data_IF_115358753287
#
_entry.id   IF_115358753287
#
_cell.length_a   1.000
_cell.length_b   1.000
_cell.length_c   1.000
_cell.angle_alpha   90.00
_cell.angle_beta   90.00
_cell.angle_gamma   90.00
#
_symmetry.space_group_name_H-M   'P 1'
#
loop_
_entity.id
_entity.type
_entity.pdbx_description
1 polymer ?
#
# COMPACT_ATOMS: atom_id res chain seq x y z
N UNK A 1 -7.94 1.99 10.19
CA UNK A 1 -7.22 3.03 9.30
C UNK A 1 -5.71 2.40 9.69
N UNK A 2 -5.06 2.52 8.63
CA UNK A 2 -3.65 2.54 8.54
C UNK A 2 -2.89 3.47 8.63
N UNK A 3 -1.87 3.66 9.92
CA UNK A 3 -0.75 4.23 10.22
C UNK A 3 0.20 4.56 9.70
N UNK A 4 0.79 5.47 8.86
CA UNK A 4 2.31 5.71 8.10
C UNK A 4 3.31 6.60 9.05
N UNK A 5 4.00 6.41 9.00
CA UNK A 5 5.44 7.18 9.62
C UNK A 5 5.40 8.39 8.41
N UNK A 6 5.18 9.54 8.94
CA UNK A 6 5.14 10.33 8.27
C UNK A 6 6.89 10.97 8.17
N UNK A 7 7.69 10.12 8.49
CA UNK A 7 9.56 10.24 8.49
C UNK A 7 9.67 9.06 7.59
N UNK A 8 9.69 8.04 7.77
CA UNK A 8 10.59 7.11 7.68
C UNK A 8 9.62 6.21 6.61
N UNK A 9 8.15 6.84 6.55
CA UNK A 9 7.40 6.09 6.01
C UNK A 9 7.52 4.09 5.50
N UNK A 10 7.22 4.09 6.73
CA UNK A 10 6.81 2.85 7.20
C UNK A 10 5.80 2.35 7.97
N UNK A 11 4.89 1.63 7.38
CA UNK A 11 3.72 0.69 8.05
C UNK A 11 3.88 0.81 9.69
N UNK A 12 3.43 1.88 10.53
CA UNK A 12 2.99 1.80 12.13
C UNK A 12 2.36 0.53 12.41
N UNK A 13 1.50 0.47 11.73
CA UNK A 13 0.19 -0.64 11.73
C UNK A 13 -1.08 -0.03 11.84
N UNK A 14 -2.23 -1.12 11.97
CA UNK A 14 -3.52 -0.38 11.82
C UNK A 14 -3.63 0.02 13.19
N UNK A 15 -4.30 0.40 13.36
CA UNK A 15 -5.53 1.64 14.36
C UNK A 15 -6.90 1.88 14.15
N UNK A 16 -7.92 1.38 15.57
CA UNK A 16 -9.19 1.86 15.58
C UNK A 16 -9.50 3.02 14.46
N UNK A 17 -10.88 3.19 13.93
CA UNK A 17 -11.77 2.18 13.34
C UNK A 17 -10.85 1.36 12.36
N UNK A 18 -11.32 -0.29 12.86
CA UNK A 18 -10.71 -1.16 11.62
C UNK A 18 -10.98 -1.40 10.23
N UNK A 19 -11.94 -1.37 10.29
CA UNK A 19 -13.40 -1.11 9.16
C UNK A 19 -13.09 -0.12 8.12
N UNK A 20 -12.19 0.85 8.65
CA UNK A 20 -11.86 2.55 8.35
C UNK A 20 -10.64 2.03 7.02
N UNK A 21 -10.55 1.85 5.88
CA UNK A 21 -9.13 1.42 4.79
C UNK A 21 -8.49 3.23 4.54
N UNK A 22 -8.76 4.16 5.04
CA UNK A 22 -7.70 5.60 4.77
C UNK A 22 -6.53 5.32 5.49
N UNK A 23 -5.57 6.09 5.00
CA UNK A 23 -4.31 6.19 5.30
C UNK A 23 -4.54 7.18 6.42
N UNK A 24 -3.49 7.36 7.39
CA UNK A 24 -3.57 8.18 7.97
C UNK A 24 -1.87 8.08 8.58
N UNK A 25 -1.46 9.50 8.87
CA UNK A 25 -0.13 9.53 8.97
C UNK A 25 0.50 10.01 10.54
N UNK A 26 1.36 9.83 10.88
CA UNK A 26 1.71 9.61 12.20
C UNK A 26 3.51 9.73 12.75
N UNK A 27 4.26 9.33 13.67
CA UNK A 27 5.02 9.51 14.05
C UNK A 27 5.96 7.92 14.48
N UNK A 28 6.61 6.82 14.26
CA UNK A 28 7.08 6.02 14.64
C UNK A 28 8.07 6.21 15.78
N UNK A 29 8.21 5.68 16.97
CA UNK A 29 8.71 5.97 18.16
C UNK A 29 10.77 5.80 17.69
N UNK A 30 10.72 5.08 16.97
CA UNK A 30 12.35 5.23 16.43
C UNK A 30 12.80 6.72 15.68
N UNK A 31 11.56 7.60 14.55
CA UNK A 31 11.60 8.55 14.82
C UNK A 31 11.68 9.88 15.41
N UNK A 32 10.44 9.42 16.15
CA UNK A 32 10.71 10.70 17.33
C UNK A 32 11.33 10.80 18.21
N UNK A 33 12.49 9.66 18.68
CA UNK A 33 12.97 9.66 19.35
C UNK A 33 14.66 10.36 18.75
N UNK A 34 14.58 10.73 17.54
CA UNK A 34 15.77 10.82 16.81
C UNK A 34 15.39 12.49 16.21
N UNK A 35 14.92 13.12 16.60
CA UNK A 35 13.92 14.15 15.36
C UNK A 35 15.02 15.33 16.13
N UNK A 36 16.21 15.74 15.23
CA UNK A 36 16.36 17.00 15.22
C UNK A 36 16.02 17.55 13.55
N UNK A 37 15.24 18.61 13.27
CA UNK A 37 14.96 19.07 11.71
C UNK A 37 14.15 17.89 11.16
N UNK A 38 13.11 19.08 10.96
CA UNK A 38 11.27 18.28 10.29
C UNK A 38 11.55 18.60 8.93
N UNK A 39 12.26 17.72 7.86
CA UNK A 39 11.88 17.61 6.58
C UNK A 39 10.75 16.85 6.40
N UNK A 40 9.86 17.56 5.77
CA UNK A 40 9.17 15.65 4.88
C UNK A 40 9.93 15.54 3.90
N UNK A 41 9.85 13.99 4.63
CA UNK A 41 10.68 13.42 3.29
C UNK A 41 10.07 13.20 2.40
N UNK A 42 10.68 13.27 1.11
CA UNK A 42 10.21 13.04 -0.04
C UNK A 42 9.55 11.56 -0.39
N UNK A 43 9.52 10.61 0.62
CA UNK A 43 8.78 9.48 0.96
C UNK A 43 7.30 9.56 0.95
N UNK A 44 6.93 10.28 1.75
CA UNK A 44 5.30 10.72 1.72
C UNK A 44 4.61 10.47 0.02
N UNK A 45 5.60 11.15 -0.36
CA UNK A 45 5.03 11.50 -2.14
C UNK A 45 5.37 9.97 -2.77
N UNK A 46 6.05 8.78 -2.13
CA UNK A 46 6.31 7.41 -3.17
C UNK A 46 5.14 6.70 -2.32
N UNK A 47 4.90 6.70 -1.22
CA UNK A 47 3.69 5.33 -0.59
C UNK A 47 2.37 6.07 -1.17
N UNK A 48 2.62 7.63 -1.23
CA UNK A 48 0.88 7.88 -1.80
C UNK A 48 0.93 7.71 -3.35
N UNK A 49 2.16 7.81 -4.35
CA UNK A 49 2.42 7.40 -5.79
C UNK A 49 1.92 5.71 -5.84
N UNK A 50 2.40 5.16 -5.02
CA UNK A 50 2.53 3.26 -5.01
C UNK A 50 0.67 2.96 -4.61
N UNK A 51 0.30 3.70 -3.95
CA UNK A 51 -1.17 3.48 -3.81
C UNK A 51 -2.36 4.01 -4.82
N UNK A 52 -1.89 5.25 -5.39
CA UNK A 52 -2.68 5.21 -6.82
C UNK A 52 -2.45 4.35 -7.98
N UNK A 53 -0.85 4.47 -8.31
CA UNK A 53 -0.73 3.65 -9.25
C UNK A 53 -1.31 1.95 -8.75
N UNK A 54 -1.33 1.16 -7.63
CA UNK A 54 -1.70 0.01 -8.00
C UNK A 54 -2.95 -0.33 -8.01
N UNK A 55 -4.11 0.76 -7.67
CA UNK A 55 -5.19 0.77 -7.74
C UNK A 55 -5.89 0.73 -9.21
N UNK A 56 -4.83 2.21 -10.07
CA UNK A 56 -5.08 2.29 -11.05
C UNK A 56 -5.01 1.03 -11.90
N UNK A 57 -3.67 0.26 -12.17
CA UNK A 57 -2.97 -0.66 -12.81
C UNK A 57 -4.07 -1.97 -12.40
N UNK A 58 -4.83 -2.15 -11.07
CA UNK A 58 -4.91 -3.30 -10.49
C UNK A 58 -6.78 -3.65 -11.42
N UNK A 59 -7.28 -2.21 -11.56
CA UNK A 59 -8.30 -1.71 -12.04
C UNK A 59 -8.37 -2.54 -14.01
N UNK A 60 -7.14 -2.17 -14.34
CA UNK A 60 -6.40 -2.08 -15.58
C UNK A 60 -6.16 -3.95 -15.82
N UNK A 61 -5.88 -4.85 -14.70
CA UNK A 61 -4.84 -5.90 -14.56
C UNK A 61 -3.73 -5.53 -15.24
N UNK A 62 -3.20 -4.27 -15.52
CA UNK A 62 -1.97 -4.40 -15.63
C UNK A 62 -0.83 -4.88 -14.62
N UNK A 63 -0.45 -5.92 -14.81
CA UNK A 63 0.19 -6.59 -13.82
C UNK A 63 2.47 -5.93 -13.78
N UNK A 64 2.24 -5.86 -14.97
CA UNK A 64 3.96 -5.25 -15.33
C UNK A 64 3.84 -3.58 -14.65
N UNK A 65 3.15 -3.15 -14.61
CA UNK A 65 2.88 -1.45 -13.99
C UNK A 65 2.91 -1.67 -12.59
N UNK A 66 2.10 -2.65 -12.14
CA UNK A 66 2.10 -3.11 -11.04
C UNK A 66 3.99 -3.46 -10.03
N UNK A 67 4.43 -4.33 -11.25
CA UNK A 67 5.50 -5.49 -10.23
C UNK A 67 6.47 -4.19 -10.91
N UNK A 68 6.56 -2.91 -11.31
CA UNK A 68 7.55 -2.10 -12.06
C UNK A 68 7.37 -1.17 -10.52
N UNK A 69 5.91 -0.69 -10.19
CA UNK A 69 5.63 0.42 -8.71
C UNK A 69 6.12 -0.45 -7.51
N UNK A 70 6.06 -1.74 -7.56
CA UNK A 70 6.73 -2.10 -6.13
C UNK A 70 7.74 -2.56 -6.19
N UNK A 71 8.66 -3.00 -7.42
CA UNK A 71 10.35 -2.96 -7.22
C UNK A 71 10.48 -1.66 -7.10
N UNK A 72 10.20 -0.75 -7.25
CA UNK A 72 10.54 0.86 -7.18
C UNK A 72 10.47 1.29 -5.87
N UNK A 73 9.13 1.04 -5.17
CA UNK A 73 9.26 1.05 -3.41
C UNK A 73 9.92 0.19 -2.90
N UNK A 74 10.37 -0.72 -2.99
CA UNK A 74 10.82 -1.58 -2.48
C UNK A 74 12.67 -0.86 -2.64
N UNK A 75 12.85 -0.69 -3.63
CA UNK A 75 14.52 0.15 -4.19
C UNK A 75 14.45 1.46 -3.32
N UNK A 76 13.47 1.95 -2.91
CA UNK A 76 13.14 3.06 -2.06
C UNK A 76 13.48 3.04 -0.58
N UNK A 77 13.36 1.88 -0.20
CA UNK A 77 13.53 1.55 1.44
C UNK A 77 12.59 0.93 1.74
N UNK A 78 10.84 0.81 1.23
CA UNK A 78 9.83 0.53 1.69
C UNK A 78 10.39 -1.05 1.69
N UNK A 79 9.50 -1.96 3.07
CA UNK A 79 9.82 -3.11 2.98
C UNK A 79 8.67 -3.71 2.58
N UNK A 80 8.33 -5.41 2.08
CA UNK A 80 7.42 -6.00 1.64
C UNK A 80 5.91 -5.72 2.35
N UNK A 81 6.19 -5.90 3.56
CA UNK A 81 5.04 -5.31 4.94
C UNK A 81 4.90 -4.39 4.38
N UNK A 82 4.91 -3.46 4.34
CA UNK A 82 4.66 -1.67 3.72
C UNK A 82 3.88 -1.92 2.85
N UNK A 83 4.00 -2.81 1.63
CA UNK A 83 3.41 -2.75 0.05
C UNK A 83 2.26 -3.58 0.38
N UNK A 84 2.21 -4.92 1.24
CA UNK A 84 1.45 -5.54 1.50
C UNK A 84 0.31 -5.50 2.12
N UNK A 85 0.89 -4.89 3.70
CA UNK A 85 -0.31 -4.54 4.67
C UNK A 85 -1.05 -3.27 4.79
N UNK A 86 0.13 -2.53 4.33
CA UNK A 86 0.21 -1.07 4.36
C UNK A 86 -0.23 -0.36 3.05
N UNK A 87 -0.30 -1.09 1.77
CA UNK A 87 -0.75 -0.50 0.66
C UNK A 87 -2.15 -1.33 -0.21
N UNK A 88 -1.57 -2.92 -0.14
CA UNK A 88 -2.52 -3.70 -1.32
C UNK A 88 -3.65 -3.78 0.31
N UNK A 89 -3.81 -4.28 1.44
CA UNK A 89 -4.90 -4.18 2.27
C UNK A 89 -6.09 -3.30 2.05
N UNK A 90 -5.53 -2.18 1.98
CA UNK A 90 -6.42 -0.67 1.79
C UNK A 90 -6.76 -0.67 0.79
N UNK A 91 -6.01 -1.59 -0.55
CA UNK A 91 -6.44 -0.88 -1.44
C UNK A 91 -7.74 -2.00 -2.03
N UNK A 92 -7.47 -3.06 -1.13
CA UNK A 92 -8.73 -3.95 -1.16
C UNK A 92 -9.73 -3.81 -0.63
N UNK A 93 -9.66 -3.26 0.14
CA UNK A 93 -10.75 -2.90 1.17
C UNK A 93 -11.59 -1.80 0.29
N UNK A 94 -10.95 -0.67 -0.22
CA UNK A 94 -11.60 -0.09 -1.41
C UNK A 94 -12.16 -0.61 -2.16
N UNK A 95 -11.48 -1.46 -3.12
CA UNK A 95 -11.98 -2.04 -4.04
C UNK A 95 -13.78 -3.17 -3.17
N UNK A 96 -13.99 -3.73 -2.17
CA UNK A 96 -14.95 -4.32 -1.69
C UNK A 96 -16.00 -2.89 -0.97
N UNK A 97 -15.64 -1.96 -1.36
CA UNK A 97 -16.48 -1.02 -0.84
C UNK A 97 -17.45 -0.50 -2.38
N UNK A 98 -16.25 -0.10 -3.15
CA UNK A 98 -16.86 -0.20 -4.64
C UNK A 98 -18.14 -1.14 -4.86
N UNK A 99 -17.82 -2.20 -4.71
CA UNK A 99 -18.91 -3.36 -4.54
C UNK A 99 -19.85 -3.46 -4.26
N UNK A 100 -19.58 -2.97 -2.69
CA UNK A 100 -20.85 -2.81 -2.22
C UNK A 100 -21.66 -1.97 -2.01
N UNK A 101 -21.16 -0.92 -2.83
CA UNK A 101 -21.94 0.39 -3.45
C UNK A 101 -22.53 0.35 -5.17
N UNK A 102 -22.50 -0.86 -5.15
CA UNK A 102 -22.73 -1.28 -6.88
C UNK A 102 -22.19 -0.10 -7.99
N UNK A 103 -20.96 0.37 -7.59
CA UNK A 103 -20.33 0.88 -8.10
C UNK A 103 -19.46 0.40 -9.26
N UNK A 104 -18.84 -0.79 -8.89
CA UNK A 104 -18.09 -1.82 -9.96
C UNK A 104 -19.27 -3.06 -9.82
N UNK A 105 -18.74 -3.93 -10.87
CA UNK A 105 -19.12 -5.68 -10.70
C UNK A 105 -18.92 -6.27 -9.74
N UNK A 106 -19.33 -7.35 -9.73
CA UNK A 106 -18.22 -8.24 -8.56
C UNK A 106 -17.46 -9.06 -9.52
N UNK A 107 -17.67 -9.24 -11.45
CA UNK A 107 -16.63 -9.41 -12.55
C UNK A 107 -15.05 -8.49 -12.03
N UNK A 108 -15.34 -6.94 -11.76
CA UNK A 108 -14.67 -6.44 -11.88
C UNK A 108 -13.85 -6.73 -10.21
N UNK A 109 -14.62 -7.16 -9.31
CA UNK A 109 -13.73 -7.01 -8.25
C UNK A 109 -13.11 -8.24 -8.01
N UNK A 110 -13.34 -9.61 -8.74
CA UNK A 110 -12.71 -10.87 -8.73
C UNK A 110 -11.06 -10.87 -9.46
N UNK A 111 -11.86 -9.95 -10.65
CA UNK A 111 -10.77 -9.69 -11.76
C UNK A 111 -9.47 -8.58 -10.33
N UNK A 112 -9.68 -7.64 -9.53
CA UNK A 112 -9.11 -6.93 -8.93
C UNK A 112 -8.35 -8.07 -7.51
N UNK A 113 -8.71 -9.38 -7.21
CA UNK A 113 -8.54 -10.44 -5.93
C UNK A 113 -7.35 -10.74 -6.61
N UNK A 114 -7.86 -11.50 -8.30
CA UNK A 114 -6.77 -12.42 -8.85
C UNK A 114 -5.21 -12.03 -8.88
N UNK A 115 -5.32 -10.60 -9.46
CA UNK A 115 -4.40 -9.56 -9.76
C UNK A 115 -3.68 -9.68 -8.07
N UNK A 116 -3.99 -9.26 -7.36
CA UNK A 116 -3.82 -9.05 -6.05
C UNK A 116 -3.06 -10.15 -5.33
N UNK A 117 -3.30 -11.65 -5.78
CA UNK A 117 -2.79 -12.58 -5.51
C UNK A 117 -2.05 -13.00 -6.46
N UNK A 118 -1.50 -12.65 -7.58
CA UNK A 118 -0.28 -12.87 -8.77
C UNK A 118 0.93 -11.71 -7.98
N UNK A 119 0.42 -10.61 -7.60
CA UNK A 119 1.31 -9.24 -6.82
C UNK A 119 2.10 -10.14 -5.63
N UNK A 120 1.26 -10.85 -4.72
CA UNK A 120 1.72 -11.15 -3.66
C UNK A 120 3.18 -12.59 -4.00
N UNK A 121 2.64 -13.42 -4.80
CA UNK A 121 3.03 -14.66 -5.05
C UNK A 121 4.49 -13.73 -5.65
N UNK A 122 4.54 -13.02 -6.52
CA UNK A 122 5.66 -11.90 -6.99
C UNK A 122 6.72 -11.74 -6.06
N UNK A 123 5.88 -10.98 -5.00
CA UNK A 123 6.47 -10.63 -3.71
C UNK A 123 7.27 -11.26 -3.00
N UNK A 124 6.98 -12.77 -2.98
CA UNK A 124 7.11 -13.64 -1.76
C UNK A 124 8.50 -14.48 -2.60
N UNK A 125 8.80 -14.29 -3.80
CA UNK A 125 10.13 -14.98 -4.83
C UNK A 125 11.40 -14.00 -4.36
N UNK A 126 11.34 -12.33 -4.19
CA UNK A 126 12.39 -12.04 -3.98
C UNK A 126 12.87 -12.32 -2.57
N UNK A 127 12.04 -12.73 -1.58
CA UNK A 127 12.87 -12.96 -0.08
C UNK A 127 13.47 -14.01 -0.33
N UNK A 128 13.92 -15.42 -1.45
CA UNK A 128 14.53 -16.47 -0.56
C UNK A 128 16.12 -15.83 -0.41
N UNK A 129 16.79 -16.26 0.29
CA UNK A 129 17.99 -16.55 0.73
C UNK A 129 19.34 -16.75 0.06
#
# INVERSE_FOLDING_TARGET
MFRWCAYCQHLIGEVPPYDDFRVSHGMCAACFRGAEGFEIAAGVLHAKSLFEQLERAGRGGDLEASETAVREALAAGLRPSDVLVGVLHPVLGRIGQLWASGAITVGDEHRFTAFALQLIDHLRFDERP
#
